data_IF_318465347558
#
_entry.id   IF_318465347558
#
_cell.length_a   1.000
_cell.length_b   1.000
_cell.length_c   1.000
_cell.angle_alpha   90.00
_cell.angle_beta   90.00
_cell.angle_gamma   90.00
#
_symmetry.space_group_name_H-M   'P 1'
#
loop_
_entity.id
_entity.type
_entity.pdbx_description
1 polymer ?
#
# COMPACT_ATOMS: atom_id res chain seq x y z
N UNK A 1 24.33 -26.78 -0.18
CA UNK A 1 23.79 -25.53 0.20
C UNK A 1 24.76 -24.43 0.74
N UNK A 2 25.22 -23.75 0.10
CA UNK A 2 26.29 -22.71 0.87
C UNK A 2 25.44 -21.85 1.53
N UNK A 3 25.19 -21.89 2.73
CA UNK A 3 24.73 -20.75 3.75
C UNK A 3 25.65 -19.64 3.35
N UNK A 4 24.77 -18.55 2.74
CA UNK A 4 25.99 -17.17 2.94
C UNK A 4 26.64 -16.48 4.06
N UNK A 5 27.97 -16.76 3.91
CA UNK A 5 28.73 -15.91 4.96
C UNK A 5 28.05 -14.92 5.95
N UNK A 6 26.92 -14.50 5.40
CA UNK A 6 26.71 -13.32 6.38
C UNK A 6 25.41 -13.95 6.93
N UNK A 7 24.54 -15.34 6.67
CA UNK A 7 23.63 -16.04 7.04
C UNK A 7 24.56 -16.40 9.10
N UNK A 8 25.44 -17.42 8.53
CA UNK A 8 26.41 -18.07 9.83
C UNK A 8 26.64 -16.38 10.75
N UNK A 9 27.58 -15.51 10.30
CA UNK A 9 28.10 -14.23 10.67
C UNK A 9 26.25 -14.01 11.96
N UNK A 10 25.50 -13.29 11.13
CA UNK A 10 24.27 -13.58 12.06
C UNK A 10 23.45 -13.89 12.89
N UNK A 11 23.53 -15.55 12.77
CA UNK A 11 23.40 -16.56 13.33
C UNK A 11 24.15 -16.64 15.15
N UNK A 12 25.67 -16.54 14.68
CA UNK A 12 26.14 -16.71 15.90
C UNK A 12 25.99 -15.93 16.87
N UNK A 13 25.78 -14.28 16.35
CA UNK A 13 25.54 -12.83 17.10
C UNK A 13 23.93 -13.17 17.70
N UNK A 14 23.13 -13.83 17.32
CA UNK A 14 21.85 -14.03 17.51
C UNK A 14 21.96 -14.52 19.15
N UNK A 15 22.44 -15.96 19.05
CA UNK A 15 23.14 -16.99 19.80
C UNK A 15 23.58 -16.44 20.84
N UNK A 16 24.22 -15.28 21.26
CA UNK A 16 24.84 -14.56 22.17
C UNK A 16 23.96 -13.59 22.83
N UNK A 17 22.86 -13.39 22.26
CA UNK A 17 21.90 -12.33 22.99
C UNK A 17 20.87 -12.72 24.28
N UNK A 18 21.12 -12.08 25.27
CA UNK A 18 20.31 -12.59 26.48
C UNK A 18 18.79 -12.97 26.10
N UNK A 19 18.09 -13.88 27.28
CA UNK A 19 16.97 -14.43 26.38
C UNK A 19 15.82 -12.82 26.41
N UNK A 20 16.42 -12.69 28.07
CA UNK A 20 15.22 -11.10 27.85
C UNK A 20 14.80 -10.06 26.77
N UNK A 21 15.85 -10.32 26.07
CA UNK A 21 16.02 -8.89 24.58
C UNK A 21 15.58 -10.28 23.40
N UNK A 22 15.81 -11.50 23.33
CA UNK A 22 14.73 -12.54 22.24
C UNK A 22 13.20 -12.05 21.92
N UNK A 23 12.70 -10.79 22.47
CA UNK A 23 11.37 -10.77 22.26
C UNK A 23 11.83 -9.82 21.29
N UNK A 24 12.21 -8.20 21.86
CA UNK A 24 12.58 -7.50 21.08
C UNK A 24 13.66 -7.55 19.40
N UNK A 25 14.29 -8.96 20.01
CA UNK A 25 14.79 -9.40 18.33
C UNK A 25 14.07 -10.17 17.59
N UNK A 26 13.00 -10.83 18.09
CA UNK A 26 12.01 -11.28 17.18
C UNK A 26 11.09 -10.26 16.70
N UNK A 27 10.63 -9.14 17.23
CA UNK A 27 10.11 -8.09 16.36
C UNK A 27 10.62 -7.20 15.46
N UNK A 28 12.12 -7.09 16.02
CA UNK A 28 12.67 -6.63 14.12
C UNK A 28 13.24 -7.54 13.20
N UNK A 29 13.38 -9.30 13.89
CA UNK A 29 13.75 -9.60 12.39
C UNK A 29 12.54 -10.07 11.92
N UNK A 30 11.12 -10.22 12.24
CA UNK A 30 9.75 -10.47 11.88
C UNK A 30 9.30 -9.36 11.01
N UNK A 31 9.28 -8.04 11.06
CA UNK A 31 9.69 -6.78 10.90
C UNK A 31 10.53 -6.65 9.33
N UNK A 32 11.39 -7.30 9.41
CA UNK A 32 12.49 -7.38 8.32
C UNK A 32 11.98 -8.14 6.81
N UNK A 33 11.41 -9.21 7.30
CA UNK A 33 10.50 -10.40 6.44
C UNK A 33 9.17 -9.92 6.52
N UNK A 34 8.36 -9.21 6.63
CA UNK A 34 7.22 -8.36 6.43
C UNK A 34 7.80 -7.37 5.63
N UNK A 35 8.23 -6.29 6.02
CA UNK A 35 8.65 -5.36 4.44
C UNK A 35 9.34 -6.01 3.18
N UNK A 36 10.07 -6.67 3.46
CA UNK A 36 10.24 -7.79 2.43
C UNK A 36 9.32 -8.36 1.57
N UNK A 37 8.45 -8.48 2.01
CA UNK A 37 6.98 -9.71 1.28
C UNK A 37 6.10 -8.65 0.71
N UNK A 38 5.73 -7.07 1.38
CA UNK A 38 5.00 -5.83 0.84
C UNK A 38 5.70 -5.33 -0.32
N UNK A 39 7.12 -5.34 -0.47
CA UNK A 39 7.67 -4.63 -1.60
C UNK A 39 7.42 -5.68 -3.17
N UNK A 40 7.08 -6.97 -3.23
CA UNK A 40 6.75 -7.76 -4.48
C UNK A 40 5.86 -8.03 -4.70
N UNK A 41 4.60 -7.52 -4.04
CA UNK A 41 2.90 -8.31 -4.41
C UNK A 41 2.48 -6.70 -5.72
N UNK A 42 2.72 -5.39 -5.28
CA UNK A 42 1.78 -4.11 -5.19
C UNK A 42 2.21 -3.41 -6.35
N UNK A 43 3.89 -3.31 -6.98
CA UNK A 43 4.43 -2.76 -7.75
C UNK A 43 4.02 -2.91 -9.29
N UNK A 44 3.83 -4.11 -9.75
CA UNK A 44 3.52 -4.16 -11.53
C UNK A 44 2.08 -4.44 -11.47
N UNK A 45 1.01 -4.52 -10.32
CA UNK A 45 -0.10 -4.39 -10.00
C UNK A 45 -1.46 -2.81 -10.54
N UNK A 46 0.12 -2.51 -9.74
CA UNK A 46 -0.22 -0.94 -9.68
C UNK A 46 0.29 -0.04 -11.45
N UNK A 47 1.20 -0.91 -11.92
CA UNK A 47 1.72 -0.09 -12.82
C UNK A 47 1.17 -0.68 -14.36
N UNK A 48 0.27 -1.75 -13.85
CA UNK A 48 -0.94 -2.23 -15.32
C UNK A 48 -2.08 -1.03 -15.74
N UNK A 49 -2.16 -0.21 -14.83
CA UNK A 49 -3.02 0.97 -14.72
C UNK A 49 -2.52 2.31 -15.47
N UNK A 50 -1.02 2.28 -15.64
CA UNK A 50 -0.07 3.63 -15.73
C UNK A 50 -0.51 3.95 -17.00
N UNK A 51 -0.95 5.39 -17.83
CA UNK A 51 -1.14 4.88 -18.78
C UNK A 51 -2.40 4.68 -19.69
N UNK A 52 -3.49 4.06 -19.00
CA UNK A 52 -4.87 3.61 -19.36
C UNK A 52 -5.71 4.58 -19.52
N UNK A 53 -4.95 6.03 -19.82
CA UNK A 53 -6.13 7.25 -20.37
C UNK A 53 -5.17 7.67 -21.17
N UNK A 54 -4.16 7.10 -21.80
CA UNK A 54 -3.33 7.65 -23.01
C UNK A 54 -3.77 7.31 -24.35
N UNK A 55 -4.72 6.33 -24.45
CA UNK A 55 -5.51 5.97 -25.61
C UNK A 55 -6.73 6.59 -25.84
N UNK A 56 -7.25 7.34 -24.86
CA UNK A 56 -8.12 8.36 -24.45
C UNK A 56 -8.39 9.42 -25.51
N UNK A 57 -9.28 9.54 -26.54
CA UNK A 57 -9.49 11.05 -27.29
C UNK A 57 -9.89 12.14 -26.46
N UNK A 58 -9.20 13.03 -26.38
CA UNK A 58 -9.54 14.69 -25.77
C UNK A 58 -10.81 14.55 -25.85
N UNK A 59 -11.95 14.14 -26.48
CA UNK A 59 -13.41 14.41 -26.22
C UNK A 59 -13.77 13.31 -25.67
N UNK A 60 -13.45 12.01 -25.72
CA UNK A 60 -13.75 11.00 -24.61
C UNK A 60 -13.53 11.31 -23.18
N UNK A 61 -12.26 12.13 -23.14
CA UNK A 61 -11.89 12.30 -21.54
C UNK A 61 -12.34 13.66 -21.19
N UNK A 62 -12.60 14.43 -22.22
CA UNK A 62 -13.68 15.84 -21.46
C UNK A 62 -14.80 15.23 -21.12
N UNK A 63 -15.88 14.43 -22.24
CA UNK A 63 -16.78 13.98 -21.72
C UNK A 63 -16.90 12.69 -19.89
N UNK A 64 -15.86 12.13 -20.33
CA UNK A 64 -16.03 11.73 -18.59
C UNK A 64 -15.52 12.48 -17.58
N UNK A 65 -14.56 13.37 -17.99
CA UNK A 65 -14.03 14.46 -16.75
C UNK A 65 -15.49 15.47 -16.20
N UNK A 66 -16.23 15.75 -17.49
CA UNK A 66 -17.40 16.39 -16.90
C UNK A 66 -18.91 15.39 -16.49
N UNK A 67 -18.75 14.50 -16.65
CA UNK A 67 -19.20 13.41 -15.93
C UNK A 67 -19.26 13.00 -14.53
N UNK A 68 -18.05 13.03 -14.52
CA UNK A 68 -17.57 12.47 -12.86
C UNK A 68 -17.56 13.86 -12.13
N UNK A 69 -17.63 15.18 -12.75
CA UNK A 69 -17.97 16.47 -12.08
C UNK A 69 -19.46 16.85 -11.80
N UNK A 70 -20.47 16.07 -12.11
CA UNK A 70 -21.65 15.83 -12.16
C UNK A 70 -22.15 15.17 -10.93
N UNK A 71 -21.68 13.85 -11.26
CA UNK A 71 -21.73 12.88 -10.05
C UNK A 71 -21.24 13.26 -8.90
N UNK A 72 -19.88 13.98 -8.70
CA UNK A 72 -20.08 14.45 -7.43
C UNK A 72 -20.32 15.86 -7.16
N UNK A 73 -20.63 16.50 -7.90
CA UNK A 73 -21.57 17.57 -7.15
C UNK A 73 -22.94 17.07 -6.65
N UNK A 74 -23.81 15.78 -7.17
CA UNK A 74 -24.91 15.52 -7.33
C UNK A 74 -24.54 14.31 -5.82
N UNK A 75 -23.35 13.84 -4.99
CA UNK A 75 -23.12 12.76 -3.96
C UNK A 75 -22.87 13.81 -3.27
N UNK A 76 -21.96 15.17 -3.41
CA UNK A 76 -22.58 16.18 -2.09
C UNK A 76 -23.46 16.71 -2.24
N UNK A 77 -24.47 17.33 -2.91
CA UNK A 77 -25.23 17.89 -2.61
C UNK A 77 -26.76 17.58 -1.90
N UNK A 78 -26.61 16.14 -1.96
CA UNK A 78 -27.50 15.15 -1.41
C UNK A 78 -27.10 15.29 -0.02
N UNK A 79 -25.98 14.86 0.43
CA UNK A 79 -25.52 15.25 1.74
C UNK A 79 -26.11 16.19 2.94
N UNK A 80 -25.52 17.54 2.68
CA UNK A 80 -25.86 18.56 3.16
C UNK A 80 -27.16 18.68 3.39
N UNK A 81 -28.42 18.38 3.09
CA UNK A 81 -29.93 18.10 3.48
C UNK A 81 -29.87 17.36 4.45
N UNK A 82 -29.01 16.19 5.12
CA UNK A 82 -29.66 14.75 5.55
C UNK A 82 -29.35 15.57 7.55
N UNK A 83 -28.23 16.62 7.30
CA UNK A 83 -27.75 16.13 8.80
C UNK A 83 -28.54 17.68 9.07
N UNK A 84 -29.15 18.49 8.87
CA UNK A 84 -29.89 19.73 9.09
C UNK A 84 -31.49 19.33 9.55
N UNK A 85 -32.00 18.26 9.60
CA UNK A 85 -32.96 17.44 10.29
C UNK A 85 -32.82 17.74 12.16
N UNK A 86 -33.22 18.78 12.39
CA UNK A 86 -32.93 18.54 13.85
C UNK A 86 -34.72 18.60 13.54
N UNK A 87 -35.52 17.46 14.18
CA UNK A 87 -36.67 17.22 15.23
C UNK A 87 -36.34 17.25 16.48
#
# INVERSE_FOLDING_TARGET
MHDSEWRVKVLKEVQQIPDAKLAQLYEMIHGFRLSSETNNHNAAAIMQFAGCWNDMSDEAYGEFSDEIAIRRQQAFSQRQNRETSID
#
